data_IF_501617640475
#
_entry.id   IF_501617640475
#
_cell.length_a   1.000
_cell.length_b   1.000
_cell.length_c   1.000
_cell.angle_alpha   90.00
_cell.angle_beta   90.00
_cell.angle_gamma   90.00
#
_symmetry.space_group_name_H-M   'P 1'
#
loop_
_entity.id
_entity.type
_entity.pdbx_description
1 polymer ?
#
# COMPACT_ATOMS: atom_id res chain seq x y z
N UNK A 1 14.07 -1.28 19.97
CA UNK A 1 13.10 -0.84 19.99
C UNK A 1 12.21 -1.56 18.72
N UNK A 2 12.25 -0.86 17.34
CA UNK A 2 11.66 -1.57 16.40
C UNK A 2 11.45 -3.05 16.47
N UNK A 3 12.77 -3.51 15.96
CA UNK A 3 12.51 -5.04 16.66
C UNK A 3 11.87 -6.04 17.06
N UNK A 4 11.70 -5.67 18.47
CA UNK A 4 11.51 -5.82 19.80
C UNK A 4 9.96 -5.84 19.72
N UNK A 5 9.71 -4.71 19.61
CA UNK A 5 8.04 -4.06 19.38
C UNK A 5 7.16 -5.13 18.26
N UNK A 6 8.29 -5.79 17.01
CA UNK A 6 8.07 -6.22 16.16
C UNK A 6 7.37 -7.75 16.99
N UNK A 7 8.52 -8.59 17.03
CA UNK A 7 8.76 -9.95 17.77
C UNK A 7 7.98 -9.88 19.27
N UNK A 8 7.17 -8.62 19.69
CA UNK A 8 6.66 -8.65 20.65
C UNK A 8 4.97 -8.95 20.35
N UNK A 9 4.45 -8.63 19.46
CA UNK A 9 3.36 -8.19 18.56
C UNK A 9 3.40 -9.70 17.77
N UNK A 10 4.29 -9.55 17.47
CA UNK A 10 4.18 -11.36 16.44
C UNK A 10 3.90 -12.46 17.43
N UNK A 11 4.60 -12.32 18.86
CA UNK A 11 4.32 -13.79 19.63
C UNK A 11 2.92 -13.53 19.60
N UNK A 12 2.12 -12.30 20.08
CA UNK A 12 0.48 -12.25 20.42
C UNK A 12 0.08 -12.56 19.01
N UNK A 13 0.27 -12.03 17.69
CA UNK A 13 -0.65 -12.29 17.08
C UNK A 13 -0.79 -14.39 16.72
N UNK A 14 0.09 -14.59 16.62
CA UNK A 14 0.60 -15.97 16.14
C UNK A 14 0.02 -16.88 17.19
N UNK A 15 -0.35 -16.31 18.75
CA UNK A 15 -1.07 -17.36 19.43
C UNK A 15 -2.73 -17.10 18.89
N UNK A 16 -3.10 -15.95 19.14
CA UNK A 16 -4.32 -15.97 18.19
C UNK A 16 -5.10 -16.61 17.07
N UNK A 17 -4.15 -15.86 16.11
CA UNK A 17 -4.73 -17.24 14.96
C UNK A 17 -4.28 -18.07 14.31
N UNK A 18 -2.98 -18.91 15.94
CA UNK A 18 -2.68 -20.64 15.06
C UNK A 18 -3.41 -21.17 16.22
N UNK A 19 -4.71 -20.66 17.40
CA UNK A 19 -5.60 -21.69 18.07
C UNK A 19 -5.93 -22.51 17.21
N UNK A 20 -6.13 -23.93 18.49
CA UNK A 20 -6.67 -24.80 17.92
C UNK A 20 -5.55 -25.93 17.56
N UNK A 21 -4.30 -24.80 16.94
CA UNK A 21 -3.23 -25.91 16.38
C UNK A 21 -3.60 -25.88 14.58
N UNK A 22 -4.21 -24.55 14.19
CA UNK A 22 -4.14 -24.30 13.07
C UNK A 22 -2.96 -23.86 12.53
N UNK A 23 -2.39 -24.35 11.46
CA UNK A 23 -0.97 -23.94 10.65
C UNK A 23 -1.24 -22.77 9.99
N UNK A 24 -0.35 -21.66 10.79
CA UNK A 24 -0.32 -20.13 10.35
C UNK A 24 0.17 -20.09 8.88
N UNK A 25 -0.55 -19.96 7.91
CA UNK A 25 -0.28 -19.78 6.57
C UNK A 25 0.58 -18.58 6.12
N UNK A 26 0.93 -17.85 5.45
CA UNK A 26 1.82 -16.88 4.47
C UNK A 26 0.63 -15.89 4.60
N UNK A 27 -0.77 -16.04 3.89
CA UNK A 27 -1.69 -15.09 3.94
C UNK A 27 -2.25 -14.74 5.25
N UNK A 28 -2.60 -15.41 6.15
CA UNK A 28 -2.94 -15.04 7.72
C UNK A 28 -1.88 -14.27 8.27
N UNK A 29 -0.49 -14.35 8.43
CA UNK A 29 0.55 -13.56 8.57
C UNK A 29 0.36 -11.91 7.83
N UNK A 30 0.26 -12.11 6.50
CA UNK A 30 0.01 -10.68 5.73
C UNK A 30 -1.06 -10.37 6.40
N UNK A 31 -2.10 -10.32 6.32
CA UNK A 31 -3.70 -9.76 6.86
C UNK A 31 -2.94 -8.90 8.31
N UNK A 32 -2.41 -9.76 9.45
CA UNK A 32 -2.56 -9.69 11.06
C UNK A 32 -1.42 -8.27 10.40
N UNK A 33 -0.40 -8.47 9.56
CA UNK A 33 0.63 -7.75 9.52
C UNK A 33 0.27 -6.37 9.12
N UNK A 34 -0.76 -6.21 7.82
CA UNK A 34 -1.43 -4.88 6.87
C UNK A 34 -2.37 -4.73 8.25
N UNK A 35 -2.85 -5.43 9.26
CA UNK A 35 -3.88 -4.49 10.20
C UNK A 35 -2.92 -3.67 11.24
N UNK A 36 -2.24 -4.57 11.55
CA UNK A 36 -1.08 -4.02 12.88
C UNK A 36 -0.58 -2.65 11.94
N UNK A 37 0.42 -2.64 11.11
CA UNK A 37 0.89 -1.87 10.51
C UNK A 37 0.69 -0.88 9.62
N UNK A 38 -0.77 -0.92 8.63
CA UNK A 38 -1.35 -0.31 7.96
C UNK A 38 -2.69 0.26 8.78
N UNK A 39 -3.25 0.67 9.74
CA UNK A 39 -4.32 0.59 10.42
C UNK A 39 -5.08 1.60 9.32
N UNK A 40 -6.84 1.50 9.52
CA UNK A 40 -7.57 2.07 8.30
C UNK A 40 -7.21 3.51 8.09
N UNK A 41 -7.27 4.58 9.34
CA UNK A 41 -6.71 5.93 8.68
C UNK A 41 -5.64 6.26 8.33
N UNK A 42 -4.02 5.33 8.36
CA UNK A 42 -3.07 5.39 7.76
C UNK A 42 -3.34 4.75 6.56
N UNK A 43 -3.59 4.18 5.81
CA UNK A 43 -4.46 3.70 4.19
C UNK A 43 -5.46 4.70 3.89
N UNK A 44 -6.27 5.09 4.30
CA UNK A 44 -7.40 5.86 3.78
C UNK A 44 -6.05 7.10 3.58
N UNK A 45 -5.61 7.63 4.21
CA UNK A 45 -4.20 8.97 4.36
C UNK A 45 -3.56 8.64 2.86
N UNK A 46 -3.25 7.28 2.91
CA UNK A 46 -2.24 6.78 1.47
C UNK A 46 -3.15 6.96 0.55
N UNK A 47 -4.46 6.58 0.03
CA UNK A 47 -5.51 6.69 -1.05
C UNK A 47 -5.64 8.48 -0.88
N UNK A 48 -5.88 9.39 -0.31
CA UNK A 48 -5.91 10.45 -0.50
C UNK A 48 -4.78 11.12 -1.27
N UNK A 49 -3.38 10.61 -0.70
CA UNK A 49 -2.41 10.84 -1.08
C UNK A 49 -2.27 10.69 -2.60
N UNK A 50 -2.42 9.39 -2.55
CA UNK A 50 -2.53 8.90 -4.15
C UNK A 50 -3.90 9.68 -5.10
N UNK A 51 -4.91 10.02 -4.99
CA UNK A 51 -5.17 10.91 -5.55
C UNK A 51 -5.63 11.85 -5.48
N UNK A 52 -4.64 12.38 -4.81
CA UNK A 52 -3.96 14.19 -5.37
C UNK A 52 -2.59 14.08 -5.34
N UNK A 53 -2.14 13.05 -5.95
CA UNK A 53 -0.77 13.05 -6.62
C UNK A 53 -0.18 13.65 -7.65
N UNK A 54 0.18 14.62 -8.13
CA UNK A 54 0.81 15.23 -9.27
C UNK A 54 2.12 15.34 -9.36
N UNK A 55 2.93 15.20 -10.07
CA UNK A 55 4.72 14.91 -10.35
C UNK A 55 5.29 15.76 -9.81
N UNK A 56 4.34 17.14 -9.64
CA UNK A 56 5.08 18.77 -8.93
C UNK A 56 6.50 18.92 -9.20
N UNK A 57 7.81 19.24 -8.45
CA UNK A 57 8.82 18.68 -9.22
C UNK A 57 9.70 17.40 -9.04
N UNK A 58 9.06 16.34 -8.28
CA UNK A 58 9.94 15.29 -8.96
C UNK A 58 10.30 15.25 -10.36
N UNK A 59 11.64 14.29 -10.35
CA UNK A 59 11.65 13.52 -11.48
C UNK A 59 10.79 12.09 -11.92
N UNK A 60 10.45 12.32 -13.10
CA UNK A 60 9.49 11.18 -13.75
C UNK A 60 9.95 10.04 -12.73
N UNK A 61 10.61 9.46 -12.81
CA UNK A 61 11.31 7.94 -12.08
C UNK A 61 11.03 7.93 -10.30
N UNK A 62 10.97 9.07 -9.57
CA UNK A 62 10.53 9.46 -8.23
C UNK A 62 8.95 9.50 -8.30
N UNK A 63 8.11 10.54 -9.37
CA UNK A 63 6.91 10.21 -9.59
C UNK A 63 6.08 9.17 -9.57
N UNK A 64 6.93 8.13 -10.49
CA UNK A 64 6.85 6.86 -10.94
C UNK A 64 6.96 5.24 -9.83
N UNK A 65 7.90 5.78 -9.22
CA UNK A 65 8.10 4.84 -7.62
C UNK A 65 7.14 5.54 -6.72
N UNK A 66 6.73 6.53 -6.58
CA UNK A 66 5.75 6.96 -5.72
C UNK A 66 4.29 6.65 -6.11
N UNK A 67 4.32 6.79 -7.44
CA UNK A 67 2.55 6.12 -7.64
C UNK A 67 2.20 4.56 -7.77
N UNK A 68 3.58 4.12 -7.91
CA UNK A 68 3.53 2.66 -7.53
C UNK A 68 3.31 2.31 -6.37
N UNK A 69 3.84 2.63 -5.16
CA UNK A 69 3.65 2.87 -3.91
C UNK A 69 2.36 2.91 -3.32
N UNK A 70 1.66 4.24 -3.92
CA UNK A 70 0.76 4.35 -3.39
C UNK A 70 -0.72 3.96 -4.12
N UNK A 71 -0.53 3.17 -5.27
CA UNK A 71 -1.72 2.30 -5.46
C UNK A 71 -1.72 1.08 -5.36
N UNK A 72 -0.53 0.58 -4.21
CA UNK A 72 -1.14 -0.75 -3.36
C UNK A 72 -1.72 -0.17 -2.60
N UNK A 73 -2.25 0.49 -1.95
CA UNK A 73 -3.41 0.98 -0.77
C UNK A 73 -4.83 1.29 -1.65
N UNK A 74 -4.79 1.37 -2.93
CA UNK A 74 -6.06 1.81 -3.66
C UNK A 74 -6.29 0.39 -4.03
N UNK A 75 -7.74 0.07 -3.32
CA UNK A 75 -8.65 -1.24 -3.77
C UNK A 75 -9.46 -1.30 -5.15
N UNK A 76 -9.36 -0.17 -5.22
CA UNK A 76 -9.81 0.24 -7.14
C UNK A 76 -9.05 -0.04 -7.97
N UNK A 77 -7.72 0.26 -7.51
CA UNK A 77 -6.65 0.31 -8.71
C UNK A 77 -6.06 -1.10 -8.41
N UNK A 78 -6.07 -1.79 -7.86
CA UNK A 78 -4.96 -3.18 -8.01
C UNK A 78 -6.35 -4.51 -8.69
N UNK A 79 -6.75 -4.09 -9.46
CA UNK A 79 -7.71 -5.27 -10.38
C UNK A 79 -7.20 -4.89 -11.69
N UNK A 80 -7.63 -6.16 -12.73
CA UNK A 80 -6.74 -6.19 -13.79
C UNK A 80 -7.23 -5.42 -14.77
N UNK A 81 -8.71 -4.62 -14.99
CA UNK A 81 -9.72 -3.89 -15.24
C UNK A 81 -9.46 -2.60 -14.79
N UNK A 82 -8.84 -2.26 -13.66
CA UNK A 82 -7.97 -0.68 -13.30
C UNK A 82 -6.80 -0.70 -13.93
N UNK A 83 -6.37 -1.69 -14.33
CA UNK A 83 -5.02 -1.04 -15.18
C UNK A 83 -5.12 0.39 -16.18
N UNK A 84 -6.22 0.21 -17.09
CA UNK A 84 -6.19 1.52 -17.90
C UNK A 84 -6.41 2.76 -17.51
N UNK A 85 -7.21 2.75 -15.79
CA UNK A 85 -7.61 4.06 -15.19
C UNK A 85 -6.15 4.20 -14.62
N UNK A 86 -5.33 3.48 -13.87
CA UNK A 86 -3.83 3.52 -13.42
C UNK A 86 -3.01 4.29 -14.60
N UNK A 87 -3.39 3.79 -15.67
CA UNK A 87 -2.73 4.57 -16.81
C UNK A 87 -2.66 5.69 -17.17
N UNK A 88 -4.35 6.54 -17.36
CA UNK A 88 -4.75 7.32 -17.11
C UNK A 88 -4.45 8.52 -16.17
N UNK A 89 -4.64 7.92 -14.77
CA UNK A 89 -4.19 8.82 -13.59
C UNK A 89 -2.97 9.25 -13.62
N UNK A 90 -2.26 7.66 -14.44
CA UNK A 90 -0.57 8.17 -14.08
C UNK A 90 -0.45 9.86 -15.14
N UNK A 91 -1.03 9.52 -16.21
CA UNK A 91 -0.41 10.64 -16.87
C UNK A 91 -1.38 12.12 -16.76
N UNK A 92 -2.69 11.56 -16.05
CA UNK A 92 -3.12 13.16 -15.40
C UNK A 92 -2.11 13.50 -14.50
N UNK A 93 -1.25 13.32 -14.02
CA UNK A 93 -0.85 13.75 -12.70
C UNK A 93 0.63 14.20 -13.22
N UNK A 94 1.25 13.89 -14.28
CA UNK A 94 2.35 14.16 -15.34
C UNK A 94 2.22 16.06 -15.17
N UNK A 95 3.73 16.55 -15.32
CA UNK A 95 3.53 17.58 -15.38
C UNK A 95 3.40 17.81 -17.18
N UNK A 96 2.57 18.71 -17.71
CA UNK A 96 2.33 19.40 -18.88
C UNK A 96 3.67 19.23 -20.26
N UNK A 97 4.75 20.06 -19.80
CA UNK A 97 5.65 19.90 -20.09
C UNK A 97 6.77 18.50 -21.02
N UNK A 98 6.22 17.45 -19.74
CA UNK A 98 6.85 15.90 -20.23
C UNK A 98 5.13 14.97 -21.06
N UNK A 99 4.25 15.95 -21.13
CA UNK A 99 3.19 14.76 -22.02
C UNK A 99 3.08 15.26 -23.68
N UNK A 100 4.49 15.54 -23.88
CA UNK A 100 4.97 15.97 -25.57
C UNK A 100 4.86 14.92 -26.38
#
# INVERSE_FOLDING_TARGET
>A
MLREEANHWWKNARRRIGAGGVAITWEMFKREFWVKYFPADVRNRKVVEFLELKQGNMIIAEYAAKFESLSAFSPYHNTLEAEYDKCVKFESGLRPEVKH
#
